data_IF_637407121883
#
_entry.id   IF_637407121883
#
_cell.length_a   1.000
_cell.length_b   1.000
_cell.length_c   1.000
_cell.angle_alpha   90.00
_cell.angle_beta   90.00
_cell.angle_gamma   90.00
#
_symmetry.space_group_name_H-M   'P 1'
#
loop_
_entity.id
_entity.type
_entity.pdbx_description
1 polymer ?
#
# COMPACT_ATOMS: atom_id res chain seq x y z
N UNK A 1 -12.72 15.11 4.63
CA UNK A 1 -11.82 14.43 4.61
C UNK A 1 -11.83 12.87 4.30
N UNK A 2 -11.44 11.97 3.06
CA UNK A 2 -11.89 10.59 2.94
C UNK A 2 -10.61 10.27 3.69
N UNK A 3 -10.56 8.45 4.25
CA UNK A 3 -9.31 8.02 4.08
C UNK A 3 -8.51 7.26 3.11
N UNK A 4 -9.23 7.60 2.02
CA UNK A 4 -9.23 7.36 0.64
C UNK A 4 -7.56 8.74 -0.01
N UNK A 5 -8.19 9.92 0.43
CA UNK A 5 -7.57 11.47 0.34
C UNK A 5 -6.31 11.19 1.24
N UNK A 6 -6.07 10.83 2.01
CA UNK A 6 -4.56 10.32 2.78
C UNK A 6 -3.78 9.28 2.22
N UNK A 7 -4.12 8.43 1.05
CA UNK A 7 -3.65 7.75 0.89
C UNK A 7 -3.58 7.91 -0.55
N UNK A 8 -4.01 8.91 -1.20
CA UNK A 8 -3.79 9.45 -2.99
C UNK A 8 -1.92 9.56 -3.04
N UNK A 9 -1.27 10.13 -1.94
CA UNK A 9 -0.02 10.48 -2.52
C UNK A 9 0.94 9.10 -2.62
N UNK A 10 0.46 7.59 -1.94
CA UNK A 10 0.83 6.45 -2.06
C UNK A 10 0.65 5.75 -3.13
N UNK A 11 -0.70 5.84 -3.79
CA UNK A 11 -1.28 5.62 -5.06
C UNK A 11 -1.04 6.15 -6.36
N UNK A 12 -0.69 7.69 -5.69
CA UNK A 12 0.10 8.46 -6.90
C UNK A 12 1.59 7.85 -7.35
N UNK A 13 2.61 7.26 -6.15
CA UNK A 13 3.85 6.89 -5.74
C UNK A 13 3.50 5.29 -6.94
N UNK A 14 2.86 4.50 -6.55
CA UNK A 14 2.47 3.62 -7.37
C UNK A 14 2.19 3.43 -8.67
N UNK A 15 1.47 4.51 -9.19
CA UNK A 15 1.68 4.77 -10.54
C UNK A 15 2.64 5.65 -11.43
N UNK A 16 3.22 6.57 -10.43
CA UNK A 16 4.55 6.73 -11.11
C UNK A 16 6.10 5.78 -10.94
N UNK A 17 6.04 4.85 -10.09
CA UNK A 17 6.57 3.86 -10.66
C UNK A 17 6.47 3.08 -11.59
N UNK A 18 5.02 2.65 -12.11
CA UNK A 18 4.87 1.84 -13.01
C UNK A 18 4.96 2.62 -14.42
N UNK A 19 5.19 4.16 -14.61
CA UNK A 19 5.07 4.23 -15.69
C UNK A 19 6.53 5.28 -16.11
N UNK A 20 7.03 5.54 -15.36
CA UNK A 20 8.62 6.00 -14.69
C UNK A 20 9.52 5.42 -14.41
N UNK A 21 9.34 4.12 -14.43
CA UNK A 21 10.29 3.15 -13.59
C UNK A 21 12.17 3.63 -13.40
N UNK A 22 12.70 4.25 -14.58
CA UNK A 22 14.08 4.77 -14.49
C UNK A 22 14.13 6.08 -13.29
N UNK A 23 12.49 6.12 -13.12
CA UNK A 23 13.51 7.69 -12.14
C UNK A 23 13.53 7.41 -10.78
N UNK A 24 13.48 5.95 -10.46
CA UNK A 24 13.41 5.17 -9.25
C UNK A 24 14.44 3.98 -9.05
N UNK A 25 15.44 4.50 -9.82
CA UNK A 25 17.09 3.12 -10.36
C UNK A 25 17.18 3.16 -8.84
N UNK A 26 17.47 4.18 -8.26
CA UNK A 26 18.38 4.13 -6.78
C UNK A 26 17.67 3.89 -5.80
N UNK A 27 18.14 2.08 -5.23
CA UNK A 27 17.06 1.46 -4.57
C UNK A 27 16.84 1.97 -3.03
N UNK A 28 18.30 3.24 -2.30
CA UNK A 28 18.03 3.63 -0.89
C UNK A 28 16.89 4.80 -0.93
N UNK A 29 17.54 5.54 -1.89
CA UNK A 29 16.58 6.50 -2.60
C UNK A 29 14.69 6.24 -2.88
N UNK A 30 14.52 5.62 -3.52
CA UNK A 30 13.81 5.12 -4.01
C UNK A 30 12.58 4.58 -2.40
N UNK A 31 13.56 3.64 -1.76
CA UNK A 31 12.77 2.86 -0.50
C UNK A 31 12.61 3.70 0.10
N UNK A 32 13.64 4.73 0.80
CA UNK A 32 13.07 5.53 1.58
C UNK A 32 11.67 6.77 1.23
N UNK A 33 11.83 7.32 -0.12
CA UNK A 33 10.84 8.35 -0.62
C UNK A 33 9.48 7.54 0.03
N UNK A 34 9.49 5.72 -0.80
CA UNK A 34 8.23 4.94 -0.63
C UNK A 34 7.72 5.58 0.70
N UNK A 35 8.45 4.64 2.12
CA UNK A 35 8.15 4.48 3.39
C UNK A 35 8.29 6.19 3.54
N UNK A 36 8.90 7.22 3.53
CA UNK A 36 8.49 8.49 4.09
C UNK A 36 7.02 8.73 3.74
N UNK A 37 6.55 8.50 1.96
CA UNK A 37 5.19 8.54 1.88
C UNK A 37 4.26 7.77 2.54
N UNK A 38 4.20 6.81 2.96
CA UNK A 38 3.39 5.77 3.33
C UNK A 38 3.36 6.43 5.07
N UNK A 39 4.19 6.23 5.36
CA UNK A 39 4.54 7.18 6.69
C UNK A 39 3.72 8.41 7.16
N UNK A 40 3.51 9.52 5.81
CA UNK A 40 3.03 10.27 5.98
C UNK A 40 1.41 10.24 6.08
N UNK A 41 0.94 9.56 5.15
CA UNK A 41 -0.33 8.99 5.08
C UNK A 41 -1.03 8.44 6.42
N UNK A 42 0.19 7.52 6.51
CA UNK A 42 -0.66 6.93 8.11
C UNK A 42 -0.62 8.55 8.96
N UNK A 43 0.35 8.97 9.24
CA UNK A 43 0.35 10.08 10.61
C UNK A 43 -1.21 11.21 9.95
N UNK A 44 -1.51 10.79 8.96
CA UNK A 44 -2.42 12.02 8.29
C UNK A 44 -4.14 10.99 8.70
N UNK A 45 -3.97 9.91 8.25
CA UNK A 45 -5.59 8.60 8.83
C UNK A 45 -5.54 8.81 9.90
N UNK A 46 -4.46 8.49 10.77
CA UNK A 46 -4.54 9.04 12.38
C UNK A 46 -5.26 10.00 13.25
N UNK A 47 -5.80 11.49 12.32
CA UNK A 47 -6.17 12.61 12.45
C UNK A 47 -7.62 11.94 12.22
N UNK A 48 -7.74 11.24 11.71
CA UNK A 48 -9.49 10.88 11.51
C UNK A 48 -9.86 10.41 12.70
N UNK A 49 -11.46 10.59 13.09
CA UNK A 49 -12.18 9.79 13.66
C UNK A 49 -12.60 8.44 13.53
N UNK A 50 -11.39 7.46 13.19
CA UNK A 50 -11.86 6.41 12.33
C UNK A 50 -10.97 5.20 13.84
N UNK A 51 -11.84 3.84 13.72
CA UNK A 51 -11.29 3.15 14.82
C UNK A 51 -9.59 2.82 13.78
N UNK A 52 -9.03 1.92 15.11
CA UNK A 52 -7.92 1.45 15.10
C UNK A 52 -7.93 0.29 13.65
N UNK A 53 -8.69 -0.35 14.02
CA UNK A 53 -9.21 -1.40 12.90
C UNK A 53 -9.32 -1.20 11.65
N UNK A 54 -9.89 -0.17 11.12
CA UNK A 54 -10.06 0.57 10.27
C UNK A 54 -9.03 1.06 9.61
N UNK A 55 -8.25 1.69 10.26
CA UNK A 55 -6.81 2.43 10.11
C UNK A 55 -5.74 1.45 9.59
N UNK A 56 -5.64 0.36 10.07
CA UNK A 56 -5.00 -0.81 10.33
C UNK A 56 -5.47 -1.82 8.93
N UNK A 57 -6.78 -1.91 8.62
CA UNK A 57 -7.03 -2.70 7.40
C UNK A 57 -6.54 -1.89 5.90
N UNK A 58 -7.06 -0.19 6.22
CA UNK A 58 -6.19 0.47 5.05
C UNK A 58 -4.44 0.08 5.04
N UNK A 59 -4.01 0.27 5.91
CA UNK A 59 -2.62 0.44 6.17
C UNK A 59 -2.51 -0.59 5.32
N UNK A 60 -2.31 -2.09 5.79
CA UNK A 60 -2.99 -3.48 5.31
C UNK A 60 -2.78 -3.58 3.99
N UNK A 61 -3.95 -2.72 3.29
CA UNK A 61 -4.74 -3.11 1.88
C UNK A 61 -2.99 -2.18 1.14
N UNK A 62 -2.65 -0.76 1.92
CA UNK A 62 -1.77 -0.08 0.84
C UNK A 62 -0.33 -0.73 0.79
N UNK A 63 0.03 -1.11 1.79
CA UNK A 63 1.55 -2.05 1.65
C UNK A 63 1.47 -3.13 0.97
N UNK A 64 0.25 -3.73 1.11
CA UNK A 64 0.20 -4.92 0.25
C UNK A 64 0.29 -4.74 -1.56
N UNK A 65 -0.70 -3.88 -1.56
CA UNK A 65 -0.80 -3.19 -3.02
C UNK A 65 0.16 -2.61 -3.61
N UNK A 66 1.53 -2.03 -2.45
CA UNK A 66 2.64 -1.15 -3.32
C UNK A 66 3.07 -2.26 -3.47
N UNK A 67 3.83 -3.25 -2.69
CA UNK A 67 4.72 -4.37 -3.35
C UNK A 67 4.26 -4.99 -3.90
N UNK A 68 3.06 -5.33 -4.55
CA UNK A 68 2.66 -6.05 -5.72
C UNK A 68 2.73 -5.14 -6.87
N UNK A 69 2.78 -4.13 -6.49
CA UNK A 69 3.01 -3.05 -8.00
C UNK A 69 4.42 -3.06 -8.29
N UNK A 70 5.19 -2.77 -7.36
CA UNK A 70 6.53 -2.97 -7.52
C UNK A 70 7.01 -4.09 -7.84
N UNK A 71 6.58 -5.34 -7.56
CA UNK A 71 7.04 -6.35 -8.33
C UNK A 71 6.93 -6.89 -9.42
N UNK A 72 5.93 -6.19 -9.63
CA UNK A 72 4.93 -6.28 -11.24
C UNK A 72 5.20 -5.34 -12.12
N UNK A 73 5.87 -4.42 -11.47
CA UNK A 73 6.67 -3.03 -12.35
C UNK A 73 8.34 -3.49 -13.30
N UNK A 74 8.35 -2.49 -14.17
CA UNK A 74 9.93 -2.47 -14.73
C UNK A 74 10.87 -1.99 -13.75
N UNK A 75 10.35 -1.61 -12.59
CA UNK A 75 11.76 -0.90 -11.62
C UNK A 75 12.90 -1.68 -11.66
N UNK A 76 14.13 -1.20 -11.70
CA UNK A 76 15.70 -2.16 -12.10
C UNK A 76 15.94 -2.56 -10.60
N UNK A 77 15.54 -1.92 -9.60
CA UNK A 77 16.20 -2.29 -8.28
C UNK A 77 14.59 -3.18 -7.54
N UNK A 78 14.27 -3.72 -8.50
CA UNK A 78 12.84 -4.96 -7.66
C UNK A 78 13.62 -6.04 -7.09
N UNK A 79 14.29 -6.54 -7.43
CA UNK A 79 14.86 -7.69 -7.01
C UNK A 79 15.56 -7.38 -5.70
N UNK A 80 16.12 -6.27 -5.33
CA UNK A 80 16.53 -5.76 -3.69
C UNK A 80 15.49 -5.39 -3.11
N UNK A 81 14.25 -5.16 -3.45
CA UNK A 81 12.66 -4.46 -2.94
C UNK A 81 12.27 -6.32 -2.94
N UNK A 82 12.39 -7.02 -3.85
CA UNK A 82 11.55 -8.82 -3.31
C UNK A 82 12.41 -8.86 -2.00
N UNK A 83 13.53 -9.16 -1.55
CA UNK A 83 14.48 -9.62 -0.70
C UNK A 83 14.29 -8.50 0.53
N UNK A 84 13.23 -7.62 0.61
CA UNK A 84 13.43 -6.27 1.47
C UNK A 84 11.75 -6.37 1.39
N UNK A 85 10.20 -6.83 1.35
CA UNK A 85 9.48 -6.27 0.66
C UNK A 85 8.68 -5.51 2.20
N UNK A 86 7.87 -4.85 2.24
CA UNK A 86 7.18 -3.82 3.30
C UNK A 86 6.35 -4.41 4.08
N UNK A 87 5.54 -5.94 3.77
CA UNK A 87 5.04 -6.58 4.40
C UNK A 87 5.43 -7.26 5.43
N UNK A 88 6.76 -7.68 4.90
CA UNK A 88 8.00 -8.40 5.96
C UNK A 88 8.34 -7.21 7.28
N UNK A 89 8.49 -6.03 6.76
CA UNK A 89 8.92 -4.97 7.68
C UNK A 89 7.75 -4.29 8.41
N UNK A 90 6.67 -4.37 8.08
CA UNK A 90 5.60 -4.12 8.85
C UNK A 90 4.45 -5.43 9.32
N UNK A 91 4.59 -6.64 9.27
CA UNK A 91 3.50 -7.37 9.72
C UNK A 91 4.30 -8.59 10.02
N UNK A 92 6.03 -8.83 9.18
CA UNK A 92 6.80 -9.81 9.73
C UNK A 92 6.83 -10.81 9.18
N UNK A 93 5.56 -11.38 8.13
CA UNK A 93 5.15 -12.23 6.63
C UNK A 93 4.36 -11.41 5.34
N UNK A 94 4.78 -12.77 4.32
CA UNK A 94 4.66 -11.94 3.05
C UNK A 94 3.31 -12.68 2.17
N UNK A 95 2.36 -12.71 3.31
CA UNK A 95 0.83 -13.44 2.95
C UNK A 95 0.20 -12.73 2.56
N UNK A 96 0.53 -11.25 1.83
CA UNK A 96 -0.34 -10.14 1.57
C UNK A 96 -1.38 -10.79 0.90
N UNK A 97 -1.55 -11.36 0.02
CA UNK A 97 -2.34 -11.65 -1.11
C UNK A 97 -4.19 -12.06 -0.70
N UNK A 98 -3.97 -13.97 0.02
CA UNK A 98 -4.91 -14.21 0.97
C UNK A 98 -5.23 -13.45 2.03
N UNK A 99 -4.34 -13.37 2.88
CA UNK A 99 -5.24 -11.95 3.69
C UNK A 99 -5.83 -10.82 3.85
N UNK A 100 -5.34 -9.95 2.22
CA UNK A 100 -6.12 -8.73 2.11
C UNK A 100 -7.37 -9.09 1.33
N UNK A 101 -7.60 -10.47 0.78
CA UNK A 101 -9.19 -11.20 0.30
C UNK A 101 -9.89 -11.12 1.86
N UNK A 102 -9.18 -12.19 2.79
CA UNK A 102 -9.99 -12.03 4.05
C UNK A 102 -10.26 -10.84 4.82
N UNK A 103 -9.15 -10.10 4.64
CA UNK A 103 -9.70 -8.73 5.51
C UNK A 103 -10.69 -8.00 4.84
N UNK A 104 -10.69 -8.01 3.71
CA UNK A 104 -11.75 -6.80 2.21
C UNK A 104 -13.21 -7.61 2.77
N UNK A 105 -13.27 -8.89 2.87
CA UNK A 105 -14.83 -9.24 3.57
C UNK A 105 -15.12 -9.19 5.09
N UNK A 106 -14.58 -8.78 6.32
CA UNK A 106 -14.01 -8.47 6.83
C UNK A 106 -14.54 -6.42 6.92
N UNK A 107 -14.08 -6.35 6.24
CA UNK A 107 -14.50 -4.75 5.82
C UNK A 107 -16.08 -4.21 4.82
N UNK A 108 -16.04 -4.92 4.19
CA UNK A 108 -17.64 -5.24 3.65
C UNK A 108 -18.53 -5.33 4.96
N UNK A 109 -18.51 -6.20 5.59
CA UNK A 109 -19.29 -6.57 6.69
C UNK A 109 -19.57 -5.52 7.40
N UNK A 110 -18.38 -5.11 8.17
CA UNK A 110 -18.60 -3.73 9.05
C UNK A 110 -18.79 -2.13 8.03
N UNK A 111 -18.95 -2.40 7.14
CA UNK A 111 -18.99 -0.86 6.39
C UNK A 111 -18.10 -0.23 6.61
N UNK A 112 -17.39 -0.58 6.91
CA UNK A 112 -15.88 0.03 7.18
C UNK A 112 -15.58 1.11 6.25
N UNK A 113 -15.23 2.54 6.59
CA UNK A 113 -14.20 3.26 5.42
C UNK A 113 -13.06 3.09 4.83
N UNK A 114 -12.90 2.00 5.33
CA UNK A 114 -11.15 0.98 4.50
C UNK A 114 -11.60 0.71 3.28
N UNK A 115 -13.00 0.27 3.08
CA UNK A 115 -13.28 -0.55 1.57
C UNK A 115 -13.27 0.17 0.46
N UNK A 116 -13.04 1.65 0.69
CA UNK A 116 -12.28 2.56 0.15
C UNK A 116 -11.08 2.31 -0.41
N UNK A 117 -10.24 2.30 0.05
CA UNK A 117 -8.60 1.88 -0.17
C UNK A 117 -8.64 0.92 -0.81
N UNK A 118 -9.41 -0.35 -0.39
CA UNK A 118 -9.75 -1.29 -0.93
C UNK A 118 -9.93 -1.88 -2.22
N UNK A 119 -11.16 -0.87 -2.76
CA UNK A 119 -11.70 -0.92 -3.57
C UNK A 119 -10.69 -0.34 -4.58
N UNK A 120 -9.87 1.07 -4.34
CA UNK A 120 -8.47 1.56 -5.35
C UNK A 120 -7.92 0.24 -5.16
N UNK A 121 -7.58 -0.63 -4.48
CA UNK A 121 -6.04 -1.09 -4.69
C UNK A 121 -6.31 -1.96 -6.19
N UNK A 122 -7.94 -2.46 -5.74
CA UNK A 122 -8.26 -3.73 -6.79
C UNK A 122 -8.54 -2.70 -8.27
N UNK A 123 -8.56 -1.89 -8.41
CA UNK A 123 -9.17 -0.61 -9.34
C UNK A 123 -7.57 -0.66 -10.35
N UNK A 124 -6.53 0.01 -9.19
CA UNK A 124 -5.22 0.01 -9.55
C UNK A 124 -4.91 -1.47 -10.41
N UNK A 125 -5.53 -2.65 -10.45
CA UNK A 125 -4.86 -3.88 -10.88
C UNK A 125 -4.62 -4.82 -9.48
N UNK A 126 -4.48 -4.36 -8.52
CA UNK A 126 -4.22 -5.96 -7.38
C UNK A 126 -5.40 -7.07 -7.68
N UNK A 127 -4.64 -8.27 -7.93
CA UNK A 127 -4.99 -9.42 -8.21
C UNK A 127 -5.08 -10.90 -7.57
N UNK A 128 -4.02 -10.23 -6.27
CA UNK A 128 -3.19 -11.84 -5.92
C UNK A 128 -3.34 -11.64 -4.19
#
# INVERSE_FOLDING_TARGET
MNIVECYMPVFKLISSVRVFPEEYSDYDSTRKNIINTVEEAVRNSEKMSLSDSELDAAFYAVIVMLDEAILCSELPCRKEWRDNLLQIKYFGHSTGGVEFFYKLDKVIESGSQAGWVFLLCLLLGFQR
#
